data_IF_776785543450
#
_entry.id   IF_776785543450
#
_cell.length_a   1.000
_cell.length_b   1.000
_cell.length_c   1.000
_cell.angle_alpha   90.00
_cell.angle_beta   90.00
_cell.angle_gamma   90.00
#
_symmetry.space_group_name_H-M   'P 1'
#
loop_
_entity.id
_entity.type
_entity.pdbx_description
1 polymer ?
#
# COMPACT_ATOMS: atom_id res chain seq x y z
N UNK A 1 12.17 16.92 21.75
CA UNK A 1 11.66 18.55 21.24
C UNK A 1 11.95 18.30 19.56
N UNK A 2 11.66 17.48 18.61
CA UNK A 2 11.40 17.29 17.24
C UNK A 2 10.54 17.97 16.73
N UNK A 3 10.79 19.45 16.38
CA UNK A 3 9.72 19.86 15.04
C UNK A 3 9.58 18.98 13.44
N UNK A 4 8.67 18.89 14.20
CA UNK A 4 7.73 18.22 12.57
C UNK A 4 7.56 19.25 11.84
N UNK A 5 8.07 19.21 10.82
CA UNK A 5 7.81 19.80 10.03
C UNK A 5 7.38 21.19 9.74
N UNK A 6 7.89 21.93 9.08
CA UNK A 6 8.01 22.94 7.97
C UNK A 6 6.48 23.48 7.93
N UNK A 7 6.91 24.96 8.20
CA UNK A 7 6.88 26.19 7.69
C UNK A 7 5.29 25.91 6.99
N UNK A 8 4.41 26.33 6.65
CA UNK A 8 3.72 26.74 5.74
C UNK A 8 4.31 27.27 4.64
N UNK A 9 4.08 26.20 3.69
CA UNK A 9 4.93 26.28 2.40
C UNK A 9 5.81 25.14 1.79
N UNK A 10 6.53 24.27 2.78
CA UNK A 10 7.02 23.10 2.36
C UNK A 10 6.09 21.75 1.74
N UNK A 11 6.31 21.67 0.27
CA UNK A 11 5.78 20.92 -0.53
C UNK A 11 6.51 19.26 -0.28
N UNK A 12 7.35 19.45 0.66
CA UNK A 12 7.77 18.08 0.75
C UNK A 12 7.87 17.16 2.32
N UNK A 13 7.84 15.94 2.38
CA UNK A 13 7.77 15.16 3.71
C UNK A 13 8.84 14.36 3.70
N UNK A 14 9.38 13.95 5.12
CA UNK A 14 10.59 12.90 5.06
C UNK A 14 9.79 11.22 4.64
N UNK A 15 10.51 10.46 4.35
CA UNK A 15 10.07 8.83 4.45
C UNK A 15 10.30 8.55 6.27
N UNK A 16 8.95 7.91 6.70
CA UNK A 16 9.57 7.27 7.86
C UNK A 16 10.75 6.50 7.90
N UNK A 17 10.98 5.66 9.30
CA UNK A 17 12.32 5.21 9.41
C UNK A 17 11.75 3.39 8.23
N UNK A 18 11.01 3.45 8.23
CA UNK A 18 10.74 1.61 8.13
C UNK A 18 10.90 2.41 6.59
N UNK A 19 9.99 3.13 6.03
CA UNK A 19 9.93 3.31 4.39
C UNK A 19 11.10 3.44 3.97
N UNK A 20 11.95 4.46 4.35
CA UNK A 20 13.72 4.19 3.69
C UNK A 20 14.43 2.81 2.97
N UNK A 21 13.95 1.92 3.92
CA UNK A 21 14.38 0.56 3.16
C UNK A 21 13.85 0.39 1.70
N UNK A 22 12.97 0.71 1.43
CA UNK A 22 12.23 -0.05 0.23
C UNK A 22 12.82 1.27 -1.11
N UNK A 23 13.18 2.22 -0.86
CA UNK A 23 13.49 3.12 -2.41
C UNK A 23 15.37 2.39 -2.49
N UNK A 24 15.77 1.98 -1.06
CA UNK A 24 17.36 1.44 -1.54
C UNK A 24 17.48 0.48 -1.84
N UNK A 25 16.38 -0.95 -1.45
CA UNK A 25 16.28 -2.40 -2.06
C UNK A 25 15.59 -2.57 -3.00
N UNK A 26 14.77 -1.50 -3.82
CA UNK A 26 14.07 -1.75 -5.05
C UNK A 26 14.91 -2.22 -6.07
N UNK A 27 14.49 -3.50 -7.15
CA UNK A 27 15.19 -3.73 -7.97
C UNK A 27 13.88 -4.15 -9.25
N UNK A 28 14.76 -4.13 -10.52
CA UNK A 28 13.72 -4.98 -11.54
C UNK A 28 13.18 -6.33 -11.02
N UNK A 29 13.87 -7.16 -10.17
CA UNK A 29 13.61 -8.28 -10.03
C UNK A 29 12.53 -8.28 -8.40
N UNK A 30 12.33 -6.94 -7.60
CA UNK A 30 12.17 -6.76 -6.48
C UNK A 30 11.44 -5.13 -6.01
N UNK A 31 9.91 -4.94 -7.15
CA UNK A 31 9.88 -4.07 -7.11
C UNK A 31 9.68 -3.08 -5.93
N UNK A 32 9.03 -3.77 -4.53
CA UNK A 32 8.61 -3.44 -4.03
C UNK A 32 7.46 -2.84 -3.79
N UNK A 33 6.57 -3.15 -4.81
CA UNK A 33 4.70 -2.82 -5.47
C UNK A 33 4.19 -3.97 -4.82
N UNK A 34 3.40 -3.62 -4.19
CA UNK A 34 2.31 -4.89 -3.69
C UNK A 34 0.97 -4.34 -4.21
N UNK A 35 0.34 -5.18 -4.32
CA UNK A 35 -1.44 -5.14 -5.01
C UNK A 35 -2.32 -5.52 -3.65
N UNK A 36 -3.31 -4.84 -3.96
CA UNK A 36 -4.77 -4.95 -3.17
C UNK A 36 -5.68 -5.05 -4.48
N UNK A 37 -6.74 -5.77 -4.29
CA UNK A 37 -7.78 -6.11 -5.51
C UNK A 37 -9.21 -6.25 -4.51
N UNK A 38 -10.18 -5.42 -5.26
CA UNK A 38 -11.45 -5.84 -5.22
C UNK A 38 -12.43 -6.37 -6.73
N UNK A 39 -12.82 -7.40 -6.21
CA UNK A 39 -13.51 -8.06 -7.13
C UNK A 39 -15.43 -7.50 -7.31
N UNK A 40 -15.81 -7.42 -8.42
CA UNK A 40 -17.16 -7.00 -8.61
C UNK A 40 -17.89 -8.30 -8.82
N UNK A 41 -18.94 -7.63 -8.63
CA UNK A 41 -20.15 -8.75 -9.81
C UNK A 41 -20.57 -8.88 -11.15
N UNK A 42 -20.40 -7.35 -11.71
CA UNK A 42 -20.40 -6.84 -13.07
C UNK A 42 -19.07 -6.33 -13.22
N UNK A 43 -18.97 -6.38 -14.85
CA UNK A 43 -17.64 -5.28 -15.35
C UNK A 43 -17.37 -3.97 -14.95
N UNK A 44 -16.02 -3.50 -14.57
CA UNK A 44 -15.79 -1.88 -13.61
C UNK A 44 -15.94 -1.47 -15.60
N UNK A 45 -16.71 0.14 -15.32
CA UNK A 45 -16.41 0.87 -16.12
C UNK A 45 -15.24 1.88 -15.66
N UNK A 46 -14.79 2.03 -16.66
CA UNK A 46 -13.05 2.97 -16.53
C UNK A 46 -13.32 4.34 -16.42
N UNK A 47 -14.57 4.86 -17.09
CA UNK A 47 -14.96 6.41 -16.92
C UNK A 47 -15.42 6.71 -15.88
N UNK A 48 -16.10 5.60 -14.71
CA UNK A 48 -16.85 5.62 -13.55
C UNK A 48 -15.67 5.55 -12.60
N UNK A 49 -14.67 4.71 -13.20
CA UNK A 49 -13.42 4.56 -11.73
C UNK A 49 -12.58 5.52 -12.09
N UNK A 50 -12.50 6.50 -13.05
CA UNK A 50 -11.93 7.13 -12.77
C UNK A 50 -12.24 8.31 -12.34
N UNK A 51 -13.44 8.65 -12.06
CA UNK A 51 -14.49 9.67 -12.03
C UNK A 51 -14.63 9.45 -9.93
N UNK A 52 -14.51 8.24 -9.71
CA UNK A 52 -14.40 7.81 -8.47
C UNK A 52 -12.92 7.76 -7.83
N UNK A 53 -11.93 7.74 -8.49
CA UNK A 53 -10.49 7.86 -7.97
C UNK A 53 -10.34 9.02 -7.66
N UNK A 54 -10.69 10.17 -8.73
CA UNK A 54 -10.36 11.77 -8.68
C UNK A 54 -11.44 12.36 -7.46
N UNK A 55 -12.16 11.47 -6.98
CA UNK A 55 -12.90 11.64 -5.52
C UNK A 55 -11.96 11.02 -4.45
N UNK A 56 -11.57 10.22 -5.03
CA UNK A 56 -10.62 9.51 -3.64
C UNK A 56 -9.57 10.34 -3.43
N UNK A 57 -8.85 10.68 -4.18
CA UNK A 57 -7.40 12.09 -4.30
C UNK A 57 -7.89 13.02 -3.30
N UNK A 58 -8.68 13.35 -3.69
CA UNK A 58 -9.29 14.62 -2.85
C UNK A 58 -9.30 14.25 -1.37
N UNK A 59 -10.04 12.93 -0.91
CA UNK A 59 -9.32 12.55 0.44
C UNK A 59 -8.31 12.20 0.95
N UNK A 60 -7.57 12.04 0.31
CA UNK A 60 -6.21 11.52 0.02
C UNK A 60 -4.90 11.76 -0.66
N UNK A 61 -4.77 13.24 -0.32
CA UNK A 61 -3.74 14.08 -1.38
C UNK A 61 -2.02 13.86 -0.99
N UNK A 62 -2.11 12.69 0.07
CA UNK A 62 -0.81 11.90 0.37
C UNK A 62 -0.66 11.19 -0.72
N UNK A 63 -1.34 10.93 -1.32
CA UNK A 63 -0.97 9.62 -2.61
C UNK A 63 -0.23 10.84 -4.01
N UNK A 64 -0.88 11.58 -4.22
CA UNK A 64 -0.13 12.83 -5.01
C UNK A 64 1.05 13.00 -4.90
N UNK A 65 2.09 12.50 -4.54
CA UNK A 65 3.51 12.32 -3.84
C UNK A 65 4.40 11.47 -5.37
N UNK A 66 6.09 11.96 -5.50
CA UNK A 66 6.50 11.79 -6.27
C UNK A 66 7.70 11.90 -4.93
N UNK A 67 8.19 10.37 -5.50
CA UNK A 67 9.87 10.10 -4.59
C UNK A 67 10.92 11.07 -5.37
N UNK A 68 11.58 11.52 -4.50
CA UNK A 68 12.77 12.25 -4.80
C UNK A 68 14.10 12.02 -3.68
N UNK A 69 15.45 11.69 -4.67
CA UNK A 69 16.58 11.89 -4.12
C UNK A 69 17.21 13.18 -3.58
N UNK A 70 17.65 13.60 -2.53
CA UNK A 70 18.38 14.28 -2.06
C UNK A 70 20.38 13.92 -1.89
N UNK A 71 20.81 14.34 -1.12
CA UNK A 71 22.37 13.59 -1.19
C UNK A 71 22.88 12.52 -0.47
N UNK A 72 21.74 12.20 0.39
CA UNK A 72 22.10 11.57 1.79
C UNK A 72 20.70 10.73 2.18
N UNK A 73 19.28 11.11 1.64
CA UNK A 73 18.29 10.82 1.64
C UNK A 73 17.11 10.96 1.02
N UNK A 74 16.02 9.80 0.69
CA UNK A 74 14.36 10.01 -0.40
C UNK A 74 13.82 11.15 0.78
N UNK A 75 13.01 11.37 -0.50
CA UNK A 75 11.51 12.23 0.32
C UNK A 75 10.75 12.23 -0.45
N UNK A 76 9.14 12.80 0.03
CA UNK A 76 8.38 12.81 -0.62
C UNK A 76 8.30 14.40 -1.50
N UNK A 77 7.71 14.33 -1.93
CA UNK A 77 7.51 15.65 -2.67
C UNK A 77 5.61 15.50 -3.41
N UNK A 78 4.89 16.81 -2.78
CA UNK A 78 4.22 16.82 -3.67
C UNK A 78 3.75 16.93 -5.18
N UNK A 79 3.07 16.13 -5.90
CA UNK A 79 2.76 16.46 -7.33
C UNK A 79 1.96 17.00 -7.79
N UNK A 80 1.69 17.33 -8.82
CA UNK A 80 0.55 18.08 -9.81
C UNK A 80 0.01 16.79 -10.77
N UNK A 81 0.76 16.26 -10.59
CA UNK A 81 0.22 14.64 -11.76
C UNK A 81 -1.19 14.49 -11.19
N UNK A 82 -1.70 13.75 -12.15
CA UNK A 82 -2.96 13.90 -12.30
C UNK A 82 -2.53 11.92 -12.29
N UNK A 83 -3.49 11.12 -11.87
CA UNK A 83 -3.93 9.40 -11.54
C UNK A 83 -4.75 9.37 -12.69
N UNK A 84 -3.99 8.64 -13.48
CA UNK A 84 -5.45 7.47 -14.55
C UNK A 84 -5.58 6.37 -14.65
N UNK A 85 -6.58 6.05 -14.69
CA UNK A 85 -7.17 4.76 -14.46
C UNK A 85 -6.85 4.14 -15.90
N UNK A 86 -6.25 2.65 -16.06
CA UNK A 86 -6.17 2.21 -17.03
C UNK A 86 -7.04 1.08 -17.30
N UNK A 87 -6.92 0.23 -18.69
CA UNK A 87 -7.09 -1.29 -18.52
C UNK A 87 -5.80 -2.23 -18.12
N UNK A 88 -5.95 -2.96 -17.57
CA UNK A 88 -4.65 -3.87 -17.34
C UNK A 88 -3.97 -4.46 -18.35
N UNK A 89 -3.29 -4.27 -18.68
CA UNK A 89 -2.59 -4.77 -19.91
C UNK A 89 -1.02 -5.31 -19.70
N UNK A 90 -0.53 -4.71 -18.92
CA UNK A 90 1.36 -5.15 -17.93
C UNK A 90 1.08 -6.16 -16.90
N UNK A 91 2.07 -7.20 -16.84
CA UNK A 91 2.19 -7.71 -15.54
C UNK A 91 1.71 -6.92 -14.24
N UNK A 92 1.32 -7.88 -13.36
CA UNK A 92 1.03 -6.35 -11.84
C UNK A 92 2.80 -6.64 -11.46
N UNK A 93 2.30 -5.60 -10.20
CA UNK A 93 3.30 -4.83 -9.15
C UNK A 93 4.88 -4.53 -10.32
N UNK A 94 4.58 -4.12 -11.64
CA UNK A 94 5.51 -3.36 -12.65
C UNK A 94 6.55 -2.17 -11.70
N UNK A 95 7.12 -1.69 -11.80
CA UNK A 95 8.22 -0.75 -10.87
C UNK A 95 7.37 0.50 -10.85
N UNK A 96 7.04 0.99 -10.07
CA UNK A 96 6.29 2.56 -10.18
C UNK A 96 7.23 3.85 -9.61
N UNK A 97 8.08 2.86 -8.85
CA UNK A 97 9.32 3.88 -8.95
C UNK A 97 10.24 4.45 -9.76
N UNK A 98 10.77 4.87 -10.54
CA UNK A 98 11.86 5.05 -11.54
C UNK A 98 13.04 6.03 -10.79
N UNK A 99 13.77 6.06 -10.83
CA UNK A 99 14.96 7.29 -10.17
C UNK A 99 14.98 7.86 -11.76
N UNK A 100 15.37 9.12 -10.76
CA UNK A 100 14.92 10.57 -11.81
C UNK A 100 14.00 10.75 -12.61
N UNK A 101 12.77 10.20 -12.35
CA UNK A 101 11.57 10.29 -13.45
C UNK A 101 10.30 10.73 -12.07
N UNK A 102 9.58 12.11 -11.98
CA UNK A 102 8.54 12.00 -11.84
C UNK A 102 7.09 11.02 -12.25
N UNK A 103 7.07 10.05 -11.32
CA UNK A 103 5.81 9.14 -11.28
C UNK A 103 5.09 9.39 -10.11
N UNK A 104 3.69 8.85 -10.00
CA UNK A 104 3.30 8.54 -8.79
C UNK A 104 3.80 7.30 -8.80
N UNK A 105 3.45 7.06 -7.03
CA UNK A 105 4.22 5.82 -6.63
C UNK A 105 3.04 4.74 -6.31
N UNK A 106 1.94 5.07 -6.85
CA UNK A 106 0.56 3.82 -7.06
C UNK A 106 0.29 4.02 -7.99
N UNK A 107 -1.17 3.02 -8.85
CA UNK A 107 -1.72 3.00 -9.48
C UNK A 107 -2.80 2.01 -9.31
N UNK A 108 -4.27 2.58 -9.91
CA UNK A 108 -5.52 2.05 -9.93
C UNK A 108 -5.43 1.25 -11.86
N UNK A 109 -5.43 0.37 -12.08
CA UNK A 109 -5.93 -0.59 -13.13
C UNK A 109 -7.04 -1.43 -13.07
N UNK A 110 -7.65 -1.74 -14.12
CA UNK A 110 -8.93 -2.67 -13.95
C UNK A 110 -9.09 -3.41 -15.32
N UNK A 111 -9.45 -4.86 -14.50
CA UNK A 111 -9.78 -6.15 -15.70
C UNK A 111 -10.78 -6.56 -15.51
N UNK A 112 -11.69 -6.71 -16.49
CA UNK A 112 -12.87 -7.07 -16.20
C UNK A 112 -13.88 -6.39 -15.13
N UNK A 113 -13.70 -7.79 -14.19
CA UNK A 113 -14.74 -7.07 -13.19
C UNK A 113 -14.40 -6.59 -11.69
N UNK A 114 -12.77 -6.50 -11.99
CA UNK A 114 -11.71 -6.81 -10.78
C UNK A 114 -10.90 -5.13 -10.69
N UNK A 115 -11.03 -4.58 -9.94
CA UNK A 115 -10.60 -3.05 -9.36
C UNK A 115 -9.10 -3.97 -8.66
N UNK A 116 -7.99 -3.10 -9.50
CA UNK A 116 -6.24 -3.38 -9.24
C UNK A 116 -5.99 -2.06 -8.61
N UNK A 117 -5.49 -2.42 -7.23
CA UNK A 117 -4.48 -0.87 -7.12
C UNK A 117 -3.03 -0.99 -6.26
N UNK A 118 -2.09 -0.93 -6.71
CA UNK A 118 -0.98 -1.27 -6.99
C UNK A 118 -0.35 0.18 -6.44
N UNK A 119 0.70 0.06 -5.27
CA UNK A 119 1.33 0.90 -4.76
C UNK A 119 3.00 0.24 -4.31
N UNK A 120 3.54 1.59 -4.48
CA UNK A 120 4.92 0.93 -4.04
C UNK A 120 5.12 1.50 -2.61
N UNK A 121 5.91 0.25 -1.80
CA UNK A 121 5.28 0.36 -0.20
C UNK A 121 6.38 1.54 0.28
N UNK A 122 7.26 2.52 -0.19
CA UNK A 122 7.41 3.57 0.32
C UNK A 122 6.50 4.76 0.30
N UNK A 123 5.60 4.52 -0.03
CA UNK A 123 4.19 5.60 -0.33
C UNK A 123 3.00 5.50 1.02
N UNK A 124 2.96 4.08 1.42
CA UNK A 124 1.80 3.65 2.37
C UNK A 124 2.12 2.30 2.85
N UNK A 125 1.83 2.24 4.02
CA UNK A 125 1.71 0.42 4.27
C UNK A 125 0.14 -0.33 4.32
N UNK A 126 0.19 -1.06 4.14
CA UNK A 126 -1.06 -2.36 3.95
C UNK A 126 -2.57 -1.41 4.49
N UNK A 127 -2.31 -0.76 5.83
CA UNK A 127 -3.31 -0.37 6.21
C UNK A 127 -4.38 0.77 5.43
N UNK A 128 -3.24 1.58 5.50
CA UNK A 128 -3.47 3.19 4.38
C UNK A 128 -3.68 2.39 2.88
N UNK A 129 -3.16 1.52 2.51
CA UNK A 129 -3.84 0.45 1.05
C UNK A 129 -5.10 0.77 1.29
N UNK A 130 -5.26 -0.45 1.98
CA UNK A 130 -6.64 -1.18 1.82
C UNK A 130 -7.92 0.25 2.43
N UNK A 131 -7.18 1.37 3.45
CA UNK A 131 -8.19 2.41 3.21
C UNK A 131 -8.49 3.29 2.25
N UNK A 132 -7.58 3.51 1.27
CA UNK A 132 -7.85 3.64 0.10
C UNK A 132 -8.56 3.16 -1.05
N UNK A 133 -8.59 1.90 -0.97
CA UNK A 133 -8.68 0.97 -1.91
C UNK A 133 -10.70 0.99 -1.56
N UNK A 134 -10.41 1.19 -0.60
CA UNK A 134 -12.54 0.93 0.15
C UNK A 134 -13.16 1.99 0.09
N UNK A 135 -12.31 3.16 0.12
CA UNK A 135 -13.01 5.04 -0.62
C UNK A 135 -12.59 4.21 -1.71
N UNK A 136 -12.37 4.12 -2.80
CA UNK A 136 -12.15 4.28 -4.26
C UNK A 136 -13.26 3.15 -4.70
N UNK A 137 -13.48 1.71 -3.79
CA UNK A 137 -14.39 0.87 -3.99
C UNK A 137 -15.75 1.86 -3.69
N UNK A 138 -15.80 2.15 -2.48
CA UNK A 138 -17.08 3.12 -2.13
C UNK A 138 -17.52 4.02 -3.20
N UNK A 139 -16.64 5.04 -3.14
CA UNK A 139 -16.77 5.77 -4.57
C UNK A 139 -17.45 5.50 -5.60
N UNK A 140 -16.97 4.46 -6.01
CA UNK A 140 -17.13 3.70 -7.26
C UNK A 140 -18.65 3.23 -7.59
N UNK A 141 -19.09 2.65 -6.52
CA UNK A 141 -20.34 2.04 -6.65
C UNK A 141 -21.23 3.24 -6.07
N UNK A 142 -21.43 4.41 -5.79
CA UNK A 142 -22.03 5.40 -5.27
C UNK A 142 -22.43 6.07 -6.78
N UNK A 143 -21.23 6.03 -7.31
CA UNK A 143 -21.42 6.83 -8.81
C UNK A 143 -22.00 5.68 -10.10
N UNK A 144 -21.67 4.51 -9.38
CA UNK A 144 -22.28 3.31 -10.57
C UNK A 144 -23.86 3.17 -10.21
N UNK A 145 -24.36 3.48 -9.06
CA UNK A 145 -25.49 2.98 -8.44
C UNK A 145 -25.94 4.12 -7.78
N UNK A 146 -25.73 5.06 -8.57
CA UNK A 146 -26.60 6.91 -8.53
C UNK A 146 -28.46 6.66 -8.01
N UNK A 147 -28.84 6.24 -8.66
CA UNK A 147 -30.26 5.59 -8.81
C UNK A 147 -30.66 4.34 -8.21
N UNK A 148 -29.70 3.67 -7.23
CA UNK A 148 -30.26 2.59 -6.39
C UNK A 148 -29.87 2.95 -4.87
N UNK A 149 -31.21 2.46 -4.19
CA UNK A 149 -31.01 2.76 -2.49
C UNK A 149 -29.85 1.71 -2.16
N UNK A 150 -28.57 2.20 -2.39
CA UNK A 150 -27.12 1.63 -1.50
C UNK A 150 -27.42 1.63 0.15
N UNK A 151 -27.58 0.16 0.52
CA UNK A 151 -27.44 0.30 1.89
C UNK A 151 -25.94 1.08 2.61
N UNK A 152 -26.72 1.84 3.41
CA UNK A 152 -25.30 2.82 4.30
C UNK A 152 -24.11 2.19 4.44
N UNK A 153 -23.19 2.77 3.12
CA UNK A 153 -21.63 2.34 3.43
C UNK A 153 -21.24 3.11 4.04
N UNK A 154 -21.35 2.79 5.53
CA UNK A 154 -20.56 3.07 6.79
C UNK A 154 -19.38 2.48 7.06
N UNK A 155 -18.43 2.66 6.31
CA UNK A 155 -17.26 1.68 6.94
C UNK A 155 -16.93 2.49 8.22
N UNK A 156 -17.31 2.05 9.61
CA UNK A 156 -16.70 1.98 11.18
C UNK A 156 -15.18 3.29 10.63
N UNK A 157 -15.54 4.41 10.48
CA UNK A 157 -14.74 5.72 10.61
C UNK A 157 -13.72 5.50 11.80
N UNK A 158 -13.27 4.82 11.37
CA UNK A 158 -11.43 5.48 12.22
C UNK A 158 -11.00 6.20 10.92
N UNK A 159 -11.33 6.83 11.65
CA UNK A 159 -10.75 8.67 10.32
C UNK A 159 -9.74 9.30 10.40
N UNK A 160 -8.97 8.45 9.77
CA UNK A 160 -7.12 8.65 9.76
C UNK A 160 -7.13 9.61 9.55
N UNK A 161 -7.27 10.61 10.64
CA UNK A 161 -6.91 12.51 10.15
C UNK A 161 -5.62 12.67 9.03
N UNK A 162 -5.55 13.89 8.78
CA UNK A 162 -4.61 14.01 7.43
C UNK A 162 -3.04 13.98 8.69
N UNK A 163 -3.29 14.45 9.86
CA UNK A 163 -2.06 13.99 10.79
C UNK A 163 -1.66 12.39 11.01
N UNK A 164 -2.74 11.97 11.06
CA UNK A 164 -2.20 10.34 11.04
C UNK A 164 -1.67 9.83 9.60
N UNK A 165 -2.37 10.21 8.68
CA UNK A 165 -1.53 9.85 7.41
C UNK A 165 -0.43 9.99 7.23
N UNK A 166 -0.20 11.53 7.64
CA UNK A 166 1.15 12.01 7.77
C UNK A 166 2.15 11.51 8.78
N UNK A 167 2.16 10.98 10.18
CA UNK A 167 2.34 10.36 10.79
C UNK A 167 3.57 9.56 11.01
N UNK A 168 4.82 9.63 11.09
CA UNK A 168 6.06 8.43 11.64
C UNK A 168 5.72 7.53 12.60
N UNK A 169 4.25 6.87 12.25
CA UNK A 169 4.25 5.79 13.48
C UNK A 169 5.18 5.29 14.44
N UNK A 170 6.32 4.88 13.56
CA UNK A 170 7.83 4.35 14.11
C UNK A 170 8.81 5.04 15.51
N UNK A 171 8.63 6.70 14.75
CA UNK A 171 9.14 7.66 16.17
C UNK A 171 8.31 7.68 17.14
N UNK A 172 7.03 7.29 16.95
CA UNK A 172 6.16 7.62 18.02
C UNK A 172 5.97 6.63 18.70
N UNK A 173 6.41 5.46 18.68
CA UNK A 173 6.35 4.07 19.42
C UNK A 173 7.28 3.19 19.49
N UNK A 174 8.48 3.56 19.29
CA UNK A 174 10.18 3.24 19.02
C UNK A 174 10.52 3.39 20.59
N UNK A 175 10.42 2.27 21.52
CA UNK A 175 11.11 2.51 22.74
C UNK A 175 12.80 2.12 22.76
N UNK A 176 13.85 2.41 22.64
CA UNK A 176 15.37 1.68 23.23
C UNK A 176 15.22 0.58 23.92
N UNK A 177 14.60 -0.53 24.09
CA UNK A 177 14.09 -1.78 24.70
C UNK A 177 15.99 -2.27 24.49
N UNK A 178 16.98 -2.54 24.77
CA UNK A 178 18.05 -3.24 25.34
C UNK A 178 17.71 -4.72 25.42
N UNK A 179 16.91 -5.15 24.40
CA UNK A 179 16.65 -6.81 24.49
C UNK A 179 17.89 -7.31 23.48
N UNK A 180 18.68 -8.30 24.79
CA UNK A 180 19.52 -9.18 24.41
C UNK A 180 18.43 -9.97 22.81
N UNK A 181 18.92 -9.45 21.45
CA UNK A 181 18.67 -10.53 20.38
C UNK A 181 19.07 -11.84 20.71
N UNK A 182 18.17 -12.89 20.92
CA UNK A 182 18.80 -14.57 21.12
C UNK A 182 18.62 -14.75 19.93
N UNK A 183 19.68 -15.90 19.78
CA UNK A 183 19.78 -16.25 17.83
C UNK A 183 18.62 -16.97 17.09
N UNK A 184 18.32 -15.68 16.12
CA UNK A 184 17.43 -15.86 15.33
C UNK A 184 17.21 -16.93 14.10
N UNK A 185 16.05 -17.64 14.55
CA UNK A 185 16.03 -19.00 13.50
C UNK A 185 16.14 -18.88 12.31
N UNK A 186 16.62 -19.30 11.48
CA UNK A 186 16.53 -18.98 10.40
C UNK A 186 15.48 -19.20 9.71
N UNK A 187 15.17 -18.24 8.93
CA UNK A 187 13.29 -18.37 8.25
C UNK A 187 13.56 -19.54 6.97
N UNK A 188 12.32 -20.56 7.15
CA UNK A 188 11.80 -21.48 6.39
C UNK A 188 12.39 -20.72 4.54
N UNK A 189 13.18 -21.76 3.76
CA UNK A 189 13.46 -20.89 2.65
C UNK A 189 12.23 -21.98 1.30
N UNK A 190 11.61 -21.59 0.73
CA UNK A 190 10.59 -22.24 -0.23
C UNK A 190 12.23 -22.72 -1.37
N UNK A 191 12.41 -23.91 -1.89
CA UNK A 191 12.76 -24.10 -2.79
C UNK A 191 12.35 -24.92 -4.07
N UNK A 192 12.94 -24.94 -5.22
CA UNK A 192 12.29 -25.37 -6.41
C UNK A 192 12.94 -25.10 -7.65
N UNK A 193 12.37 -25.54 -8.72
CA UNK A 193 12.84 -25.07 -9.96
C UNK A 193 12.25 -23.20 -9.79
N UNK A 194 12.99 -23.02 -10.55
CA UNK A 194 12.60 -21.09 -10.69
C UNK A 194 12.36 -20.97 -12.13
N UNK A 195 11.94 -20.31 -11.93
CA UNK A 195 10.99 -19.80 -13.19
C UNK A 195 11.76 -18.99 -14.20
N UNK A 196 11.90 -19.01 -15.51
CA UNK A 196 12.23 -17.74 -16.35
C UNK A 196 12.92 -16.44 -15.75
N UNK A 197 13.84 -15.70 -16.49
CA UNK A 197 13.92 -13.96 -16.24
C UNK A 197 12.63 -13.28 -16.47
N UNK A 198 12.17 -12.74 -15.83
CA UNK A 198 11.09 -11.73 -16.51
C UNK A 198 9.68 -12.35 -16.08
N UNK A 199 9.58 -14.10 -16.12
CA UNK A 199 8.37 -14.53 -15.85
C UNK A 199 7.90 -14.53 -14.46
N UNK A 200 6.51 -14.29 -14.54
CA UNK A 200 5.78 -14.21 -13.05
C UNK A 200 5.12 -15.39 -13.36
N UNK A 201 4.68 -15.83 -11.99
CA UNK A 201 3.70 -16.62 -11.95
C UNK A 201 2.87 -16.45 -10.39
N UNK A 202 1.72 -16.48 -10.25
CA UNK A 202 0.50 -15.82 -9.76
C UNK A 202 -0.53 -16.97 -8.57
N UNK A 203 -0.43 -17.21 -7.71
CA UNK A 203 -0.98 -18.71 -7.51
C UNK A 203 -1.78 -17.73 -6.22
N UNK A 204 -2.82 -17.86 -6.54
CA UNK A 204 -3.97 -17.69 -5.58
C UNK A 204 -5.15 -18.61 -4.62
N UNK A 205 -5.22 -18.40 -3.38
CA UNK A 205 -5.63 -19.48 -2.83
C UNK A 205 -6.77 -18.43 -1.49
N UNK A 206 -7.60 -19.67 -1.54
CA UNK A 206 -8.61 -19.08 -0.17
C UNK A 206 -8.21 -19.79 1.47
N UNK A 207 -8.64 -19.35 2.11
CA UNK A 207 -8.05 -19.48 3.38
C UNK A 207 -9.26 -19.09 4.48
N UNK A 208 -9.45 -20.10 5.25
CA UNK A 208 -9.97 -19.61 6.60
C UNK A 208 -10.11 -18.70 7.44
N UNK A 209 -10.14 -17.38 7.36
CA UNK A 209 -9.67 -16.87 9.05
C UNK A 209 -9.99 -17.32 10.05
N UNK A 210 -10.67 -17.40 10.51
CA UNK A 210 -10.71 -18.27 11.56
C UNK A 210 -9.86 -19.82 12.01
N UNK A 211 -9.77 -20.32 10.67
CA UNK A 211 -8.54 -21.56 10.84
C UNK A 211 -7.41 -21.30 10.79
N UNK A 212 -6.97 -20.09 10.52
CA UNK A 212 -5.49 -19.37 10.46
C UNK A 212 -5.46 -18.94 11.73
N UNK A 213 -6.23 -18.21 12.31
CA UNK A 213 -6.37 -17.57 13.39
C UNK A 213 -6.03 -18.60 14.78
N UNK A 214 -6.88 -19.30 14.51
CA UNK A 214 -6.97 -20.53 15.50
C UNK A 214 -5.32 -21.10 15.60
N UNK A 215 -4.63 -21.59 14.15
CA UNK A 215 -3.27 -22.17 13.67
C UNK A 215 -2.27 -21.38 14.18
N UNK A 216 -3.00 -20.03 14.42
CA UNK A 216 -1.60 -18.94 14.41
C UNK A 216 -1.52 -18.67 16.44
N UNK A 217 -2.79 -18.94 16.92
CA UNK A 217 -2.57 -19.02 18.58
C UNK A 217 -1.84 -20.66 19.07
N UNK A 218 -2.04 -21.56 18.09
CA UNK A 218 -1.32 -22.67 18.56
C UNK A 218 0.24 -22.58 18.44
N UNK A 219 0.59 -22.14 17.59
CA UNK A 219 2.20 -21.41 17.47
C UNK A 219 2.41 -20.34 18.31
N UNK A 220 1.44 -19.42 19.45
CA UNK A 220 1.94 -18.59 19.97
C UNK A 220 2.13 -16.73 19.34
N UNK A 221 1.75 -16.65 17.97
CA UNK A 221 1.43 -15.83 16.86
C UNK A 221 -0.21 -15.28 17.02
N UNK A 222 0.19 -14.20 16.56
CA UNK A 222 -1.68 -13.10 17.01
C UNK A 222 -1.68 -12.82 15.54
N UNK A 223 -1.35 -13.25 14.58
CA UNK A 223 -1.51 -13.13 13.44
C UNK A 223 -0.76 -13.65 12.27
N UNK A 224 -1.09 -13.52 10.68
CA UNK A 224 -0.40 -13.98 9.39
C UNK A 224 0.92 -12.75 9.64
N UNK A 225 0.83 -11.94 9.88
CA UNK A 225 1.50 -10.71 9.74
C UNK A 225 2.78 -10.79 10.74
N UNK A 226 2.49 -11.37 11.58
CA UNK A 226 3.75 -11.40 12.51
C UNK A 226 4.50 -13.26 12.36
N UNK A 227 3.55 -13.84 11.40
CA UNK A 227 3.97 -14.88 10.83
C UNK A 227 5.18 -14.35 9.74
N UNK A 228 4.90 -13.33 8.75
CA UNK A 228 5.44 -12.66 7.29
C UNK A 228 6.40 -11.70 8.30
N UNK A 229 6.12 -10.83 9.05
CA UNK A 229 7.21 -9.91 9.69
C UNK A 229 7.18 -10.22 10.81
N UNK A 230 7.89 -10.99 12.00
CA UNK A 230 8.31 -11.17 12.85
C UNK A 230 8.96 -10.02 13.93
N UNK A 231 9.76 -9.69 13.33
CA UNK A 231 10.45 -8.55 13.92
C UNK A 231 9.78 -7.23 14.33
N UNK A 232 8.33 -6.90 14.78
CA UNK A 232 7.57 -5.92 15.35
C UNK A 232 6.96 -6.18 16.22
N UNK A 233 6.73 -7.23 17.12
CA UNK A 233 6.76 -7.07 18.50
C UNK A 233 7.87 -8.18 19.59
N UNK A 234 8.56 -7.62 19.89
CA UNK A 234 9.12 -8.31 20.90
C UNK A 234 9.29 -7.26 21.74
#
# INVERSE_FOLDING_TARGET
MNKVFGTKGSHWRKLDNAAKIFPATSNKKDTRVFRFYCELKEPVDGSILQSALDKTIDKYPVFLSVMRKGFFWYYLEKSDLKPKVKEEVDPPCLNLYIRDRKTLLFQVVYYKNRINFEVFHALTDGTGAIQFLKELVKNYLILRYRDAALPDISFTEEDMTLQDQESDGFSKYYSKTEGRQGKKASSFQISGPRTGYGSLNITEGLVSCQALLKKAKEYGVLSLIHISEPTRHS
#
